data_IF_094191990979
#
_entry.id   IF_094191990979
#
_cell.length_a   1.000
_cell.length_b   1.000
_cell.length_c   1.000
_cell.angle_alpha   90.00
_cell.angle_beta   90.00
_cell.angle_gamma   90.00
#
_symmetry.space_group_name_H-M   'P 1'
#
loop_
_entity.id
_entity.type
_entity.pdbx_description
1 polymer ?
#
# COMPACT_ATOMS: atom_id res chain seq x y z
N UNK A 1 -41.73 -20.93 -3.29
CA UNK A 1 -40.22 -21.27 -4.11
C UNK A 1 -39.83 -20.05 -4.01
N UNK A 2 -38.79 -19.84 -2.52
CA UNK A 2 -38.48 -19.30 -2.02
C UNK A 2 -37.15 -18.29 -2.79
N UNK A 3 -36.77 -17.52 -3.08
CA UNK A 3 -35.80 -17.21 -3.57
C UNK A 3 -35.01 -16.15 -2.20
N UNK A 4 -33.75 -17.11 -2.19
CA UNK A 4 -33.05 -16.68 -0.95
C UNK A 4 -32.14 -15.55 -1.76
N UNK A 5 -32.15 -14.56 -0.66
CA UNK A 5 -31.59 -13.21 -0.63
C UNK A 5 -30.17 -12.89 0.21
N UNK A 6 -29.50 -13.39 -0.70
CA UNK A 6 -28.19 -12.86 -0.57
C UNK A 6 -28.02 -12.15 0.32
N UNK A 7 -27.38 -12.42 1.95
CA UNK A 7 -27.46 -10.98 2.75
C UNK A 7 -25.62 -10.61 2.50
N UNK A 8 -25.62 -9.67 2.05
CA UNK A 8 -24.50 -8.74 2.22
C UNK A 8 -24.09 -7.35 2.97
N UNK A 9 -25.13 -7.96 4.20
CA UNK A 9 -25.35 -6.66 5.01
C UNK A 9 -24.19 -6.66 6.35
N UNK A 10 -23.02 -7.15 6.34
CA UNK A 10 -22.35 -7.32 7.17
C UNK A 10 -21.18 -6.08 7.47
N UNK A 11 -21.36 -4.77 6.88
CA UNK A 11 -19.90 -4.03 6.96
C UNK A 11 -20.42 -2.65 6.66
N UNK A 12 -21.73 -2.13 6.33
CA UNK A 12 -22.44 -0.96 5.46
C UNK A 12 -23.09 -0.04 7.34
N UNK A 13 -23.06 -0.86 8.58
CA UNK A 13 -23.89 -0.20 9.49
C UNK A 13 -25.17 -0.35 9.13
N UNK A 14 -25.75 1.11 9.14
CA UNK A 14 -27.30 1.42 9.21
C UNK A 14 -27.63 1.73 7.66
N UNK A 15 -26.41 1.80 6.60
CA UNK A 15 -26.96 2.36 5.57
C UNK A 15 -27.46 1.41 4.47
N UNK A 16 -28.94 1.54 4.07
CA UNK A 16 -29.23 0.69 3.08
C UNK A 16 -28.27 0.52 1.41
N UNK A 17 -27.86 1.49 1.06
CA UNK A 17 -27.03 1.93 0.00
C UNK A 17 -25.65 2.14 0.28
N UNK A 18 -25.15 2.11 -1.18
CA UNK A 18 -23.65 2.18 -0.38
C UNK A 18 -23.44 3.77 -0.89
N UNK A 19 -24.13 4.53 -1.41
CA UNK A 19 -24.67 5.82 -1.72
C UNK A 19 -24.90 6.60 -0.31
N UNK A 20 -25.59 6.10 0.56
CA UNK A 20 -26.02 6.90 1.42
C UNK A 20 -24.61 6.50 2.89
N UNK A 21 -24.08 5.01 2.38
CA UNK A 21 -22.91 4.91 3.32
C UNK A 21 -21.36 6.27 3.08
N UNK A 22 -21.74 6.10 1.73
CA UNK A 22 -20.52 7.36 1.03
C UNK A 22 -20.96 8.72 1.80
N UNK A 23 -22.23 9.56 1.78
CA UNK A 23 -22.49 10.55 1.96
C UNK A 23 -22.60 10.73 3.31
N UNK A 24 -22.48 9.83 4.01
CA UNK A 24 -22.03 9.27 5.94
C UNK A 24 -20.61 9.69 5.96
N UNK A 25 -19.41 8.75 5.44
CA UNK A 25 -18.35 8.94 5.27
C UNK A 25 -18.03 10.82 4.72
N UNK A 26 -18.60 10.91 3.69
CA UNK A 26 -17.92 12.40 3.70
C UNK A 26 -18.44 13.43 4.83
N UNK A 27 -20.05 13.35 5.40
CA UNK A 27 -19.74 14.39 6.69
C UNK A 27 -18.80 13.57 7.52
N UNK A 28 -18.41 12.91 8.03
CA UNK A 28 -17.43 12.06 9.37
C UNK A 28 -16.08 12.27 8.35
N UNK A 29 -15.70 12.43 7.32
CA UNK A 29 -14.46 13.05 6.93
C UNK A 29 -13.74 14.22 6.76
N UNK A 30 -15.24 14.79 6.62
CA UNK A 30 -15.09 16.41 7.13
C UNK A 30 -14.64 17.08 8.36
N UNK A 31 -15.52 16.20 9.21
CA UNK A 31 -15.00 16.05 10.70
C UNK A 31 -13.81 16.04 11.21
N UNK A 32 -13.09 15.70 9.91
CA UNK A 32 -11.92 14.51 10.30
C UNK A 32 -11.24 13.71 11.11
N UNK A 33 -12.05 12.15 10.72
CA UNK A 33 -12.45 11.22 11.07
C UNK A 33 -11.46 10.38 9.91
N UNK A 34 -10.07 9.95 10.50
CA UNK A 34 -9.14 9.10 9.68
C UNK A 34 -9.98 8.09 8.76
N UNK A 35 -10.65 6.86 9.55
CA UNK A 35 -11.12 5.89 8.83
C UNK A 35 -12.07 6.51 7.60
N UNK A 36 -12.80 7.26 8.35
CA UNK A 36 -13.76 7.60 7.01
C UNK A 36 -13.20 8.47 5.75
N UNK A 37 -12.22 9.22 6.00
CA UNK A 37 -11.49 9.74 4.66
C UNK A 37 -10.75 8.61 4.05
N UNK A 38 -10.24 7.38 4.55
CA UNK A 38 -9.64 6.71 4.09
C UNK A 38 -11.03 5.79 3.02
N UNK A 39 -12.04 5.84 3.71
CA UNK A 39 -13.65 4.91 2.81
C UNK A 39 -13.90 5.99 1.71
N UNK A 40 -14.03 7.43 1.94
CA UNK A 40 -14.38 8.29 0.86
C UNK A 40 -13.69 7.98 0.05
N UNK A 41 -12.30 8.44 0.43
CA UNK A 41 -10.64 8.24 -1.01
C UNK A 41 -10.76 6.71 -1.09
N UNK A 42 -11.18 5.57 -1.11
CA UNK A 42 -11.88 4.20 -1.79
C UNK A 42 -12.62 4.21 -2.57
N UNK A 43 -13.92 4.89 -2.39
CA UNK A 43 -14.74 5.07 -3.00
C UNK A 43 -14.66 6.38 -4.21
N UNK A 44 -14.40 7.31 -4.13
CA UNK A 44 -13.83 8.18 -5.34
C UNK A 44 -12.51 7.38 -6.56
N UNK A 45 -11.96 6.64 -5.45
CA UNK A 45 -10.75 6.01 -6.16
C UNK A 45 -11.54 4.94 -7.62
N UNK A 46 -12.17 4.24 -6.53
CA UNK A 46 -12.67 3.30 -7.70
C UNK A 46 -14.47 3.09 -8.58
N UNK A 47 -14.97 4.36 -7.80
CA UNK A 47 -16.23 4.99 -8.26
C UNK A 47 -17.55 4.17 -7.38
N UNK A 48 -17.42 3.44 -6.54
CA UNK A 48 -18.25 2.71 -5.96
C UNK A 48 -19.26 4.04 -5.12
N UNK A 49 -20.70 3.62 -4.98
CA UNK A 49 -21.55 4.78 -4.34
C UNK A 49 -21.11 6.25 -4.89
N UNK A 50 -20.39 6.91 -5.63
CA UNK A 50 -20.09 7.88 -5.90
C UNK A 50 -19.56 8.07 -7.67
N UNK A 51 -19.31 9.40 -8.10
CA UNK A 51 -18.66 9.23 -9.46
C UNK A 51 -16.86 9.36 -9.26
N UNK A 52 -16.31 8.80 -10.06
CA UNK A 52 -15.45 8.41 -9.86
C UNK A 52 -14.28 9.86 -10.26
N UNK A 53 -13.26 10.01 -9.00
CA UNK A 53 -12.41 10.96 -8.89
C UNK A 53 -10.85 10.79 -8.50
N UNK A 54 -10.07 10.38 -9.14
CA UNK A 54 -8.85 10.50 -8.53
C UNK A 54 -8.05 12.04 -7.79
N UNK A 55 -8.80 12.68 -8.19
CA UNK A 55 -8.08 14.17 -7.74
C UNK A 55 -8.61 13.99 -6.12
N UNK A 56 -10.00 13.85 -5.96
CA UNK A 56 -10.68 13.99 -4.39
C UNK A 56 -10.28 12.46 -3.66
N UNK A 57 -9.67 11.27 -4.58
CA UNK A 57 -8.92 10.12 -3.75
C UNK A 57 -8.09 10.47 -3.39
N UNK A 58 -6.95 11.30 -4.25
CA UNK A 58 -5.55 11.79 -3.60
C UNK A 58 -5.56 12.50 -2.32
N UNK A 59 -6.24 13.98 -2.51
CA UNK A 59 -6.96 14.26 -1.32
C UNK A 59 -7.00 13.57 -0.15
N UNK A 60 -8.39 12.62 -0.03
CA UNK A 60 -8.44 12.10 0.95
C UNK A 60 -7.47 11.44 1.81
N UNK A 61 -7.31 10.63 0.46
CA UNK A 61 -5.68 9.38 0.56
C UNK A 61 -5.01 10.39 1.88
N UNK A 62 -4.73 11.68 1.42
CA UNK A 62 -3.63 11.96 1.82
C UNK A 62 -4.22 12.74 3.30
N UNK A 63 -5.29 13.69 3.79
CA UNK A 63 -5.98 13.87 5.23
C UNK A 63 -5.59 11.96 5.79
N UNK A 64 -5.92 11.33 5.94
CA UNK A 64 -6.09 9.90 5.91
C UNK A 64 -4.73 9.38 6.71
N UNK A 65 -3.65 9.53 5.52
CA UNK A 65 -2.70 9.14 5.82
C UNK A 65 -1.40 10.21 6.72
N UNK A 66 -2.08 11.46 6.31
CA UNK A 66 -1.31 12.36 7.31
C UNK A 66 -1.60 11.89 9.48
N UNK A 67 -3.12 10.83 9.27
CA UNK A 67 -3.34 10.50 10.65
C UNK A 67 -2.75 9.17 10.66
N UNK A 68 -2.07 8.11 9.72
CA UNK A 68 -1.11 7.06 9.97
C UNK A 68 -2.14 6.07 9.68
N UNK A 69 -3.51 6.77 8.89
CA UNK A 69 -3.77 5.06 7.82
C UNK A 69 -2.76 4.70 7.34
N UNK A 70 -2.14 3.67 7.33
CA UNK A 70 -0.91 2.84 6.85
C UNK A 70 -1.40 2.49 4.95
N UNK A 71 -2.63 1.97 5.07
CA UNK A 71 -3.27 1.92 3.84
C UNK A 71 -3.24 2.98 3.06
N UNK A 72 -3.71 4.22 3.28
CA UNK A 72 -3.69 5.32 2.54
C UNK A 72 -2.05 5.55 2.10
N UNK A 73 -1.55 5.73 2.82
CA UNK A 73 -0.08 5.63 3.02
C UNK A 73 0.60 4.93 1.26
N UNK A 74 0.16 3.56 1.46
CA UNK A 74 0.60 2.82 0.44
C UNK A 74 -0.22 3.36 -0.80
N UNK A 75 -1.62 4.12 -0.63
CA UNK A 75 -2.65 3.97 -2.00
C UNK A 75 -1.75 5.25 -2.04
N UNK A 76 -1.25 6.18 -1.48
CA UNK A 76 -0.38 7.91 -2.02
C UNK A 76 0.71 6.83 -2.41
N UNK A 77 1.44 6.37 -2.45
CA UNK A 77 3.14 5.75 -3.26
C UNK A 77 2.06 5.09 -4.91
N UNK A 78 1.00 4.21 -4.43
CA UNK A 78 0.58 3.39 -5.75
C UNK A 78 0.02 4.91 -6.66
N UNK A 79 -0.73 6.00 -6.10
CA UNK A 79 -1.63 7.27 -7.06
C UNK A 79 -0.11 7.85 -7.70
N UNK A 80 0.92 7.97 -6.99
CA UNK A 80 1.80 8.84 -7.59
C UNK A 80 2.91 7.94 -8.18
N UNK A 81 2.97 6.48 -8.44
CA UNK A 81 3.99 6.03 -9.28
C UNK A 81 3.24 5.57 -10.08
N UNK A 82 1.94 5.65 -10.50
CA UNK A 82 1.07 5.22 -11.84
C UNK A 82 0.04 6.45 -12.62
N UNK A 83 0.57 7.81 -12.06
CA UNK A 83 -0.12 9.04 -12.03
C UNK A 83 -1.71 8.82 -11.73
N UNK A 84 -2.32 8.36 -10.83
CA UNK A 84 -3.58 8.44 -10.59
C UNK A 84 -3.92 9.84 -9.93
N UNK A 85 -4.44 10.67 -10.68
CA UNK A 85 -5.29 11.58 -10.05
C UNK A 85 -3.87 13.11 -9.83
N UNK A 86 -2.86 12.43 -10.10
CA UNK A 86 -1.65 13.41 -9.81
C UNK A 86 0.02 12.83 -11.31
N UNK A 87 0.45 13.95 -11.57
CA UNK A 87 1.86 13.48 -12.42
C UNK A 87 2.69 12.45 -11.64
N UNK A 88 2.98 11.36 -12.54
CA UNK A 88 3.66 10.64 -12.12
C UNK A 88 5.07 10.77 -11.46
N UNK A 89 5.37 10.69 -10.08
CA UNK A 89 6.56 11.34 -9.16
C UNK A 89 7.70 10.22 -8.79
N UNK A 90 8.20 9.50 -8.87
CA UNK A 90 8.86 8.44 -8.39
C UNK A 90 9.33 8.61 -7.07
N UNK A 91 9.88 9.81 -6.99
CA UNK A 91 10.18 10.42 -5.31
C UNK A 91 9.25 10.71 -4.66
N UNK A 92 8.34 11.16 -4.56
CA UNK A 92 6.68 11.19 -3.95
C UNK A 92 6.65 9.91 -4.11
N UNK A 93 6.25 8.80 -4.81
CA UNK A 93 5.85 7.53 -4.35
C UNK A 93 7.09 7.06 -3.83
N UNK A 94 8.24 6.72 -3.86
CA UNK A 94 9.46 6.50 -2.91
C UNK A 94 8.59 6.69 -1.62
N UNK A 95 8.81 7.98 -0.87
CA UNK A 95 8.50 9.07 0.01
C UNK A 95 7.14 8.19 0.60
N UNK A 96 5.94 8.35 0.11
CA UNK A 96 5.15 7.56 0.80
C UNK A 96 4.96 5.82 1.21
N UNK A 97 5.65 5.13 0.15
CA UNK A 97 5.90 3.72 0.41
C UNK A 97 6.84 3.89 1.33
N UNK A 98 7.78 5.19 1.70
CA UNK A 98 8.70 4.55 3.01
C UNK A 98 8.07 5.12 4.16
N UNK A 99 7.36 5.60 4.22
CA UNK A 99 6.20 6.25 5.69
C UNK A 99 5.49 4.82 5.94
N UNK A 100 4.47 3.92 5.14
CA UNK A 100 4.16 3.30 5.46
C UNK A 100 5.15 1.74 5.73
N UNK A 101 6.12 1.84 5.12
CA UNK A 101 7.37 0.91 5.51
C UNK A 101 7.55 0.62 6.60
N UNK A 102 7.68 1.98 7.52
CA UNK A 102 8.27 2.37 8.74
C UNK A 102 7.40 1.99 9.73
N UNK A 103 6.15 2.16 9.49
CA UNK A 103 4.92 1.45 9.82
C UNK A 103 4.47 0.16 9.93
N UNK A 104 5.55 -0.41 9.54
CA UNK A 104 5.48 -2.12 9.10
C UNK A 104 4.43 -2.20 8.25
N UNK A 105 4.24 -1.92 6.97
CA UNK A 105 3.60 -2.80 5.96
C UNK A 105 4.53 -3.60 5.11
N UNK A 106 4.69 -4.58 5.43
CA UNK A 106 5.33 -5.60 4.19
C UNK A 106 5.35 -5.41 2.44
N UNK A 107 3.99 -5.27 2.27
CA UNK A 107 4.28 -4.86 0.80
C UNK A 107 4.70 -3.21 0.79
N UNK A 108 4.48 -2.05 1.54
CA UNK A 108 5.41 -0.81 1.15
C UNK A 108 6.45 -1.44 1.17
N UNK A 109 7.12 -1.90 2.75
CA UNK A 109 8.97 -2.36 2.41
C UNK A 109 9.41 -3.12 1.59
N UNK A 110 8.66 -4.08 0.97
CA UNK A 110 9.05 -4.93 -0.16
C UNK A 110 9.11 -3.69 -1.61
N UNK A 111 8.49 -2.85 -1.43
CA UNK A 111 8.45 -1.78 -2.81
C UNK A 111 9.58 -0.52 -2.95
N UNK A 112 10.04 -0.48 -0.86
CA UNK A 112 10.99 0.59 -1.00
C UNK A 112 12.40 -0.36 -1.24
N UNK A 113 12.24 -1.37 -0.84
CA UNK A 113 13.39 -2.22 -0.86
C UNK A 113 13.57 -2.18 -2.63
N UNK A 114 13.01 -2.39 -3.48
CA UNK A 114 12.93 -2.10 -5.20
C UNK A 114 12.92 -1.18 -5.37
N UNK A 115 12.99 -0.20 -4.34
CA UNK A 115 12.60 1.47 -5.08
C UNK A 115 14.67 1.77 -5.07
N UNK A 116 15.82 1.01 -4.20
CA UNK A 116 16.23 1.61 -3.53
C UNK A 116 17.45 0.69 -4.64
N UNK A 117 16.84 -0.53 -4.86
CA UNK A 117 17.70 -1.79 -5.92
C UNK A 117 17.78 -1.04 -7.37
N UNK A 118 16.99 -0.56 -7.57
CA UNK A 118 16.65 0.20 -8.90
C UNK A 118 17.40 1.10 -9.05
N UNK A 119 17.40 2.43 -7.89
CA UNK A 119 17.32 3.66 -7.98
C UNK A 119 15.94 4.64 -8.28
N UNK A 120 14.73 3.80 -8.13
CA UNK A 120 13.60 4.68 -8.73
C UNK A 120 13.29 5.42 -7.52
N UNK A 121 13.33 7.33 -7.54
CA UNK A 121 13.51 7.65 -6.63
C UNK A 121 14.32 8.24 -5.16
N UNK A 122 15.10 7.16 -5.10
CA UNK A 122 16.22 7.56 -4.34
C UNK A 122 17.12 6.45 -4.91
N UNK A 123 18.34 7.15 -4.61
CA UNK A 123 19.52 6.94 -4.85
C UNK A 123 19.86 5.30 -4.47
N UNK A 124 20.18 4.72 -5.59
CA UNK A 124 20.44 3.17 -5.57
C UNK A 124 21.71 2.56 -4.68
N UNK A 125 20.98 1.60 -3.96
CA UNK A 125 21.57 1.10 -2.68
C UNK A 125 21.30 -0.54 -2.30
N UNK A 126 22.28 -1.56 -2.53
CA UNK A 126 21.54 -2.87 -2.64
C UNK A 126 21.82 -3.01 -1.40
N UNK A 127 22.41 -2.46 -0.39
CA UNK A 127 22.82 -3.04 1.24
C UNK A 127 21.03 -2.48 2.04
N UNK A 128 20.63 -1.40 1.26
CA UNK A 128 18.93 -0.94 1.97
C UNK A 128 17.98 -1.61 1.30
N UNK A 129 18.28 -1.74 0.20
CA UNK A 129 17.05 -3.26 -0.34
C UNK A 129 17.24 -4.16 -0.12
N UNK A 130 18.35 -4.69 0.44
CA UNK A 130 18.55 -6.14 1.59
C UNK A 130 17.77 -6.01 2.72
N UNK A 131 18.08 -5.09 3.13
CA UNK A 131 17.60 -4.79 4.82
C UNK A 131 15.74 -4.78 4.58
N UNK A 132 15.46 -4.10 3.42
CA UNK A 132 14.01 -3.85 3.57
C UNK A 132 13.04 -4.71 3.43
N UNK A 133 13.93 -5.63 2.09
CA UNK A 133 13.12 -6.86 1.87
C UNK A 133 13.42 -8.11 2.89
N UNK A 134 14.30 -7.64 4.06
CA UNK A 134 14.61 -9.08 4.73
C UNK A 134 12.96 -8.62 5.81
N UNK A 135 12.82 -7.45 5.97
CA UNK A 135 11.60 -7.20 6.60
C UNK A 135 10.46 -7.56 6.55
N UNK A 136 10.55 -7.23 5.25
CA UNK A 136 8.83 -7.58 4.55
C UNK A 136 9.13 -9.36 4.66
N UNK A 137 9.85 -9.84 4.07
CA UNK A 137 10.78 -11.47 4.45
C UNK A 137 9.77 -12.18 5.32
N UNK A 138 10.13 -11.82 6.72
CA UNK A 138 9.92 -11.69 7.73
C UNK A 138 8.64 -12.05 7.77
N UNK A 139 7.94 -11.14 7.82
CA UNK A 139 6.54 -11.00 7.75
C UNK A 139 5.71 -12.09 6.53
N UNK A 140 6.43 -13.00 5.64
CA UNK A 140 5.87 -13.56 5.06
C UNK A 140 5.64 -13.68 3.67
N UNK A 141 6.74 -11.97 3.46
CA UNK A 141 6.33 -11.75 1.92
C UNK A 141 6.66 -12.11 0.89
N UNK A 142 6.49 -13.32 -0.18
CA UNK A 142 6.62 -13.61 -0.89
C UNK A 142 7.83 -13.70 -2.03
N UNK A 143 7.63 -11.97 -2.20
CA UNK A 143 8.02 -11.93 -3.63
C UNK A 143 9.51 -11.53 -2.74
N UNK A 144 9.72 -10.75 -1.49
CA UNK A 144 10.89 -10.32 -0.85
C UNK A 144 11.18 -11.31 -0.48
N UNK A 145 11.13 -12.41 0.21
CA UNK A 145 11.79 -14.00 0.18
C UNK A 145 12.75 -14.32 -1.37
N UNK A 146 12.02 -14.25 -1.89
CA UNK A 146 12.68 -14.19 -3.47
C UNK A 146 13.59 -13.38 -3.56
N UNK A 147 13.50 -12.31 -3.90
CA UNK A 147 14.36 -11.26 -3.88
C UNK A 147 15.53 -11.17 -2.51
N UNK A 148 15.57 -11.67 -1.68
CA UNK A 148 16.32 -11.40 -0.38
C UNK A 148 17.35 -12.79 -0.72
N UNK A 149 16.76 -13.87 -1.30
CA UNK A 149 17.58 -15.32 -1.76
C UNK A 149 18.30 -15.34 -2.78
N UNK A 150 17.53 -14.38 -3.60
CA UNK A 150 18.32 -13.93 -4.95
C UNK A 150 19.46 -13.00 -4.69
N UNK A 151 19.03 -12.45 -3.54
CA UNK A 151 20.61 -11.36 -3.35
C UNK A 151 21.71 -12.39 -2.58
N UNK A 152 21.32 -12.97 -1.54
CA UNK A 152 22.15 -13.40 -1.44
C UNK A 152 22.83 -14.58 -1.98
N UNK A 153 22.62 -15.37 -2.80
CA UNK A 153 22.85 -16.26 -4.11
C UNK A 153 24.38 -15.22 -4.97
N UNK A 154 23.44 -14.11 -5.13
CA UNK A 154 24.47 -13.79 -6.03
C UNK A 154 25.40 -12.65 -5.57
N UNK A 155 25.76 -12.39 -3.94
CA UNK A 155 25.88 -11.38 -3.09
C UNK A 155 26.09 -9.85 -3.72
N UNK A 156 25.06 -9.56 -3.58
CA UNK A 156 24.31 -8.03 -4.38
C UNK A 156 23.43 -7.39 -3.27
N UNK A 157 24.44 -6.21 -1.99
CA UNK A 157 23.94 -5.99 -1.23
C UNK A 157 24.35 -6.83 -0.19
N UNK A 158 24.65 -7.81 -0.01
CA UNK A 158 25.04 -8.51 0.84
C UNK A 158 26.55 -9.37 0.87
N UNK A 159 27.27 -10.30 1.13
CA UNK A 159 28.30 -11.36 0.95
C UNK A 159 27.42 -12.61 0.67
N UNK A 160 28.19 -13.08 -0.37
CA UNK A 160 27.22 -14.56 -0.81
C UNK A 160 27.40 -15.10 0.08
N UNK A 161 25.75 -15.99 0.11
CA UNK A 161 26.04 -17.23 0.98
C UNK A 161 24.85 -18.11 0.48
N UNK A 162 25.15 -19.41 0.03
CA UNK A 162 24.28 -19.76 -0.38
C UNK A 162 23.66 -20.97 0.23
N UNK A 163 23.71 -21.31 1.58
CA UNK A 163 22.99 -21.35 2.66
C UNK A 163 21.91 -21.04 2.90
N UNK A 164 21.73 -19.27 3.02
CA UNK A 164 21.06 -18.32 3.33
C UNK A 164 20.24 -18.36 2.47
N UNK A 165 20.82 -18.10 1.30
CA UNK A 165 19.84 -18.21 0.06
C UNK A 165 18.85 -18.82 0.07
N UNK A 166 19.51 -20.36 -0.01
CA UNK A 166 17.89 -21.82 -0.37
C UNK A 166 17.18 -21.76 0.85
N UNK A 167 17.54 -20.88 2.05
CA UNK A 167 16.46 -20.69 3.57
C UNK A 167 15.28 -20.04 2.78
N UNK A 168 15.86 -18.73 2.32
CA UNK A 168 15.02 -17.72 1.88
C UNK A 168 14.05 -18.18 0.91
N UNK A 169 14.45 -18.93 -0.19
CA UNK A 169 14.00 -19.01 -1.17
C UNK A 169 13.20 -20.50 -1.03
N UNK A 170 13.11 -21.54 -0.18
CA UNK A 170 12.42 -22.37 0.36
C UNK A 170 11.23 -21.86 1.50
N UNK A 171 10.71 -20.74 2.13
CA UNK A 171 9.48 -19.82 3.13
C UNK A 171 9.18 -19.86 1.59
N UNK A 172 8.05 -20.35 1.57
CA UNK A 172 6.52 -19.97 0.86
C UNK A 172 5.55 -19.44 1.61
#
# INVERSE_FOLDING_TARGET
MTCTKNNKQGYLGTASTLEEAVQRWLIKAEEGRAGAQYNLAISYYKGEGIQKDWGKALKWFKAAGEQGIVDALYMLGMMYQFGKGVVPDAKEAFEWYYKAAELGDAESQYRVGNSYYLGRGVEKDSAAAVDWWRKAAEQGHAKASQNLGTAYFRGEGVPMDKEEAIKWLKEK
#
